data_IF_115969916751
#
_entry.id   IF_115969916751
#
_cell.length_a   1.000
_cell.length_b   1.000
_cell.length_c   1.000
_cell.angle_alpha   90.00
_cell.angle_beta   90.00
_cell.angle_gamma   90.00
#
_symmetry.space_group_name_H-M   'P 1'
#
loop_
_entity.id
_entity.type
_entity.pdbx_description
1 polymer ?
#
# COMPACT_ATOMS: atom_id res chain seq x y z
N UNK A 1 51.35 53.41 18.00
CA UNK A 1 52.31 52.47 16.67
C UNK A 1 50.67 51.63 16.48
N UNK A 2 50.03 51.05 15.15
CA UNK A 2 49.23 50.06 15.17
C UNK A 2 49.19 49.27 14.74
N UNK A 3 48.67 48.18 14.92
CA UNK A 3 48.55 46.61 14.15
C UNK A 3 47.03 46.11 14.32
N UNK A 4 46.00 46.11 13.75
CA UNK A 4 45.81 46.12 12.62
C UNK A 4 45.95 44.95 11.60
N UNK A 5 44.88 44.31 11.43
CA UNK A 5 45.19 43.03 10.24
C UNK A 5 44.94 41.89 11.12
N UNK A 6 43.97 41.12 11.47
CA UNK A 6 43.32 40.26 10.32
C UNK A 6 41.61 40.06 10.94
N UNK A 7 40.93 40.90 9.52
CA UNK A 7 39.59 40.54 9.31
C UNK A 7 39.88 39.78 7.85
N UNK A 8 40.35 38.50 7.85
CA UNK A 8 40.01 37.89 6.16
C UNK A 8 40.61 36.60 6.83
N UNK A 9 39.37 35.94 7.30
CA UNK A 9 38.95 34.73 7.36
C UNK A 9 37.73 33.80 6.66
N UNK A 10 36.82 34.33 5.91
CA UNK A 10 35.74 34.09 5.63
C UNK A 10 35.20 33.76 4.02
N UNK A 11 36.61 33.81 3.38
CA UNK A 11 36.50 33.74 2.33
C UNK A 11 36.74 32.89 1.33
N UNK A 12 36.75 31.21 1.67
CA UNK A 12 37.25 30.52 0.75
C UNK A 12 36.65 28.88 0.87
N UNK A 13 35.35 29.00 1.03
CA UNK A 13 34.62 27.58 0.94
C UNK A 13 33.35 27.72 0.22
N UNK A 14 33.21 28.34 -0.90
CA UNK A 14 32.62 28.73 -2.15
C UNK A 14 32.70 28.22 -3.36
N UNK A 15 33.86 27.25 -3.73
CA UNK A 15 34.15 26.19 -4.78
C UNK A 15 34.04 25.62 -4.55
N UNK A 16 33.27 24.55 -4.70
CA UNK A 16 32.71 22.82 -4.44
C UNK A 16 31.45 22.45 -5.11
N UNK A 17 30.16 23.13 -5.76
CA UNK A 17 29.22 22.43 -6.49
C UNK A 17 29.04 22.52 -7.90
N UNK A 18 30.57 22.06 -8.20
CA UNK A 18 30.00 21.99 -10.06
C UNK A 18 30.86 20.69 -10.33
N UNK A 19 30.30 19.61 -9.86
CA UNK A 19 30.37 18.53 -10.21
C UNK A 19 29.46 17.00 -9.96
N UNK A 20 28.25 17.42 -10.81
CA UNK A 20 27.40 16.20 -11.21
C UNK A 20 27.91 15.89 -12.07
N UNK A 21 28.60 14.49 -11.78
CA UNK A 21 28.49 13.73 -12.86
C UNK A 21 27.54 13.46 -13.26
N UNK A 22 26.57 13.34 -14.91
CA UNK A 22 25.96 12.90 -15.52
C UNK A 22 25.22 11.18 -14.49
N UNK A 23 24.36 11.57 -14.13
CA UNK A 23 23.42 10.74 -13.28
C UNK A 23 23.08 9.90 -14.75
N UNK A 24 23.66 8.32 -14.97
CA UNK A 24 22.95 7.73 -14.99
C UNK A 24 21.63 7.21 -15.17
N UNK A 25 20.95 7.57 -15.98
CA UNK A 25 19.41 7.31 -15.99
C UNK A 25 19.10 6.04 -15.65
N UNK A 26 18.47 5.81 -14.69
CA UNK A 26 18.04 4.61 -14.03
C UNK A 26 17.01 3.60 -15.13
N UNK A 27 17.85 2.87 -15.60
CA UNK A 27 16.55 2.15 -16.69
C UNK A 27 15.03 2.39 -16.49
N UNK A 28 14.76 3.02 -17.74
CA UNK A 28 12.90 3.46 -16.81
C UNK A 28 12.38 1.94 -16.61
N UNK A 29 11.83 1.77 -15.07
CA UNK A 29 11.09 0.84 -14.97
C UNK A 29 9.91 0.01 -15.77
N UNK A 30 10.22 -0.72 -16.09
CA UNK A 30 9.40 -1.56 -17.48
C UNK A 30 8.08 -1.61 -16.76
N UNK A 31 7.07 -0.67 -16.80
CA UNK A 31 5.73 -0.56 -16.50
C UNK A 31 4.72 -2.23 -16.24
N UNK A 32 4.81 -2.58 -15.33
CA UNK A 32 3.85 -3.10 -14.95
C UNK A 32 2.89 -3.36 -15.96
N UNK A 33 2.55 -4.39 -16.56
CA UNK A 33 1.01 -4.12 -17.48
C UNK A 33 0.31 -3.74 -17.10
N UNK A 34 -0.15 -2.48 -17.57
CA UNK A 34 -1.71 -1.89 -17.11
C UNK A 34 -2.98 -2.47 -16.86
N UNK A 35 -2.91 -3.79 -15.89
CA UNK A 35 -4.27 -4.56 -15.88
C UNK A 35 -4.40 -5.62 -14.56
N UNK A 36 -3.35 -5.67 -14.15
CA UNK A 36 -4.07 -6.76 -13.21
C UNK A 36 -3.47 -5.88 -11.46
N UNK A 37 -4.24 -5.32 -10.89
CA UNK A 37 -4.43 -4.57 -9.57
C UNK A 37 -3.41 -5.25 -8.72
N UNK A 38 -4.01 -6.73 -8.45
CA UNK A 38 -2.85 -7.56 -7.80
C UNK A 38 -1.59 -8.24 -8.17
N UNK A 39 -0.85 -7.34 -8.65
CA UNK A 39 0.37 -7.44 -9.39
C UNK A 39 1.25 -6.22 -9.01
N UNK A 40 2.73 -6.46 -8.73
CA UNK A 40 3.33 -4.98 -8.73
C UNK A 40 4.83 -5.49 -9.63
N UNK A 41 5.22 -4.80 -9.90
CA UNK A 41 6.51 -5.48 -10.82
C UNK A 41 8.08 -4.55 -9.90
N UNK A 42 7.61 -3.25 -9.31
CA UNK A 42 8.66 -2.82 -8.83
C UNK A 42 8.62 -2.33 -7.10
N UNK A 43 10.16 -2.19 -6.57
CA UNK A 43 10.10 -1.94 -5.17
C UNK A 43 8.97 -0.99 -4.55
N UNK A 44 8.86 -0.11 -5.58
CA UNK A 44 7.56 1.32 -5.13
C UNK A 44 6.80 0.89 -5.49
N UNK A 45 6.42 0.28 -6.53
CA UNK A 45 5.00 -0.16 -6.67
C UNK A 45 4.34 -1.27 -5.44
N UNK A 46 5.08 -1.96 -5.32
CA UNK A 46 4.64 -2.99 -4.15
C UNK A 46 4.58 -2.49 -2.72
N UNK A 47 5.23 -1.43 -2.71
CA UNK A 47 5.41 -0.62 -1.25
C UNK A 47 4.25 -0.23 -1.18
N UNK A 48 3.77 0.54 -2.07
CA UNK A 48 2.66 1.43 -2.27
C UNK A 48 1.21 0.67 -2.50
N UNK A 49 1.31 -0.68 -2.95
CA UNK A 49 0.52 -1.43 -2.98
C UNK A 49 0.15 -2.13 -1.57
N UNK A 50 1.35 -2.09 -0.89
CA UNK A 50 0.89 -2.56 0.72
C UNK A 50 0.28 -1.46 1.48
N UNK A 51 0.79 -0.08 1.38
CA UNK A 51 0.15 0.89 1.96
C UNK A 51 -1.20 0.91 1.82
N UNK A 52 -1.71 0.77 0.71
CA UNK A 52 -2.75 0.39 -0.21
C UNK A 52 -4.17 -0.60 0.37
N UNK A 53 -3.23 -1.74 0.81
CA UNK A 53 -3.97 -2.79 1.61
C UNK A 53 -4.19 -2.24 2.69
N UNK A 54 -2.84 -2.00 4.08
CA UNK A 54 -3.37 -1.05 5.20
C UNK A 54 -4.35 -0.31 4.83
N UNK A 55 -4.38 0.60 4.04
CA UNK A 55 -6.03 1.13 3.66
C UNK A 55 -7.20 0.46 4.17
N UNK A 56 -7.11 0.00 3.24
CA UNK A 56 -7.98 -1.15 2.81
C UNK A 56 -8.62 -2.27 3.89
N UNK A 57 -7.46 -2.71 4.78
CA UNK A 57 -8.24 -2.79 6.04
C UNK A 57 -8.61 -2.04 7.60
N UNK A 58 -7.42 -0.91 7.43
CA UNK A 58 -8.31 0.07 8.24
C UNK A 58 -9.87 -0.03 8.02
N UNK A 59 -10.02 0.64 6.87
CA UNK A 59 -11.34 0.55 6.27
C UNK A 59 -12.48 -0.57 6.14
N UNK A 60 -11.65 -1.62 6.12
CA UNK A 60 -12.34 -2.93 6.40
C UNK A 60 -13.14 -2.93 7.88
N UNK A 61 -12.02 -2.69 9.26
CA UNK A 61 -12.49 -2.71 10.12
C UNK A 61 -13.77 -1.40 11.01
N UNK A 62 -13.51 -0.30 10.46
CA UNK A 62 -13.95 0.55 10.72
C UNK A 62 -15.22 0.52 10.20
N UNK A 63 -16.09 0.03 9.12
CA UNK A 63 -17.10 -0.61 8.24
C UNK A 63 -17.87 -1.61 9.77
N UNK A 64 -16.94 -2.46 10.44
CA UNK A 64 -17.60 -3.63 11.27
C UNK A 64 -16.81 -4.69 10.75
N UNK A 65 -16.10 -4.82 9.89
CA UNK A 65 -14.74 -5.92 9.53
C UNK A 65 -14.38 -6.63 11.31
N UNK A 66 -13.76 -7.52 11.77
CA UNK A 66 -12.36 -7.82 12.12
C UNK A 66 -11.41 -7.36 12.15
N UNK A 67 -10.55 -6.65 13.08
CA UNK A 67 -9.08 -6.19 13.19
C UNK A 67 -8.46 -7.57 13.01
N UNK A 68 -7.78 -7.14 11.73
CA UNK A 68 -6.88 -8.22 11.77
C UNK A 68 -5.32 -8.24 12.17
N UNK A 69 -4.85 -9.54 12.18
CA UNK A 69 -3.12 -9.71 12.82
C UNK A 69 -2.70 -9.51 11.67
N UNK A 70 -1.20 -9.54 12.40
CA UNK A 70 -0.37 -9.45 11.07
C UNK A 70 0.81 -10.65 11.48
N UNK A 71 0.70 -11.79 10.98
CA UNK A 71 2.05 -12.32 10.83
C UNK A 71 2.67 -12.19 9.54
N UNK A 72 4.27 -11.79 9.82
CA UNK A 72 4.95 -11.41 8.55
C UNK A 72 4.07 -11.06 7.35
N UNK A 73 3.94 -11.19 6.15
CA UNK A 73 3.36 -10.74 5.19
C UNK A 73 1.87 -11.43 5.27
N UNK A 74 1.52 -12.02 6.04
CA UNK A 74 0.21 -12.26 6.30
C UNK A 74 -0.69 -11.08 6.85
N UNK A 75 -1.83 -10.71 6.45
CA UNK A 75 -2.77 -10.34 6.96
C UNK A 75 -4.05 -11.28 6.96
N UNK A 76 -4.39 -11.78 8.57
CA UNK A 76 -5.64 -12.16 8.66
C UNK A 76 -6.47 -11.66 9.92
N UNK A 77 -7.49 -12.66 10.01
CA UNK A 77 -8.87 -12.23 10.76
C UNK A 77 -8.40 -13.62 11.50
N UNK A 78 -8.22 -13.68 12.79
CA UNK A 78 -7.80 -14.26 14.37
C UNK A 78 -8.95 -15.09 14.34
N UNK A 79 -8.73 -16.65 15.01
CA UNK A 79 -9.28 -17.70 14.86
C UNK A 79 -10.45 -17.35 16.12
N UNK A 80 -9.72 -16.54 17.20
CA UNK A 80 -10.11 -16.57 18.00
C UNK A 80 -11.47 -14.96 17.78
N UNK A 81 -11.73 -14.28 17.15
CA UNK A 81 -12.22 -13.46 16.41
C UNK A 81 -13.63 -13.79 16.66
N UNK A 82 -14.57 -12.76 17.61
CA UNK A 82 -16.11 -13.77 17.37
C UNK A 82 -16.44 -13.63 16.15
N UNK A 83 -17.48 -14.43 15.35
CA UNK A 83 -18.32 -15.02 14.57
C UNK A 83 -18.91 -13.76 14.34
N UNK A 84 -18.94 -12.68 12.83
CA UNK A 84 -19.81 -11.63 12.70
C UNK A 84 -20.49 -11.86 10.95
N UNK A 85 -21.61 -10.91 11.07
CA UNK A 85 -21.79 -10.54 9.55
C UNK A 85 -20.78 -10.66 8.24
N UNK A 86 -19.55 -9.78 9.03
CA UNK A 86 -18.62 -9.52 8.15
C UNK A 86 -17.53 -11.22 7.93
N UNK A 87 -17.46 -10.81 6.32
CA UNK A 87 -16.60 -12.16 6.35
C UNK A 87 -14.69 -11.98 6.59
N UNK A 88 -14.44 -13.04 7.14
CA UNK A 88 -13.32 -13.37 7.60
C UNK A 88 -12.08 -13.28 6.27
N UNK A 89 -11.06 -12.12 7.07
CA UNK A 89 -10.24 -11.78 5.52
C UNK A 89 -8.50 -12.88 5.81
N UNK A 90 -7.74 -13.13 4.90
CA UNK A 90 -6.41 -13.30 4.80
C UNK A 90 -5.98 -13.17 3.32
N UNK A 91 -5.01 -12.15 3.64
CA UNK A 91 -4.62 -11.33 3.05
C UNK A 91 -2.97 -11.74 2.68
N UNK A 92 -2.41 -12.16 1.80
CA UNK A 92 -0.58 -12.00 1.44
C UNK A 92 -0.39 -11.14 1.02
N UNK A 93 0.43 -10.45 1.24
CA UNK A 93 1.39 -8.97 0.67
C UNK A 93 2.50 -9.76 -0.32
N UNK A 94 2.65 -8.73 -1.58
CA UNK A 94 3.36 -9.52 -2.26
C UNK A 94 4.85 -9.49 -1.66
N UNK A 95 6.14 -9.85 -2.65
CA UNK A 95 7.25 -9.83 -2.47
C UNK A 95 7.81 -8.43 -2.71
N UNK A 96 8.69 -8.08 -1.77
CA UNK A 96 9.02 -6.30 -2.44
C UNK A 96 10.04 -6.24 -3.62
N UNK A 97 10.28 -6.89 -4.43
CA UNK A 97 10.82 -7.06 -5.56
C UNK A 97 9.82 -6.99 -6.49
N UNK A 98 8.63 -7.42 -6.67
CA UNK A 98 7.53 -7.36 -7.43
C UNK A 98 6.93 -9.44 -6.99
N UNK A 99 6.09 -8.85 -7.55
CA UNK A 99 5.05 -10.28 -6.73
C UNK A 99 3.88 -10.55 -7.08
N UNK A 100 2.33 -10.58 -6.10
CA UNK A 100 1.43 -10.90 -6.62
C UNK A 100 0.60 -11.11 -4.36
N UNK A 101 -0.70 -10.55 -4.89
CA UNK A 101 -0.85 -10.06 -3.46
C UNK A 101 -2.38 -11.35 -3.58
N UNK A 102 -2.61 -12.06 -2.52
CA UNK A 102 -3.01 -13.31 -2.52
C UNK A 102 -4.16 -12.85 -1.60
N UNK A 103 -5.61 -12.56 -2.33
CA UNK A 103 -6.74 -12.25 -1.22
C UNK A 103 -7.48 -13.27 -1.20
N UNK A 104 -8.06 -13.72 0.29
CA UNK A 104 -9.32 -14.88 0.37
C UNK A 104 -9.94 -14.33 1.38
N UNK A 105 -11.48 -14.87 1.36
CA UNK A 105 -12.32 -14.52 2.45
C UNK A 105 -12.81 -15.93 2.64
N UNK A 106 -13.45 -15.30 3.83
CA UNK A 106 -14.48 -17.25 4.40
C UNK A 106 -15.79 -16.98 5.28
N UNK A 107 -16.80 -16.84 4.86
CA UNK A 107 -17.87 -16.43 5.54
C UNK A 107 -18.06 -17.48 6.45
N UNK A 108 -18.11 -16.64 8.08
CA UNK A 108 -18.12 -17.75 8.91
C UNK A 108 -19.37 -17.76 9.81
N UNK A 109 -20.75 -17.68 9.07
CA UNK A 109 -22.18 -17.31 9.62
C UNK A 109 -22.41 -17.73 8.79
N UNK A 110 -24.08 -17.88 8.47
CA UNK A 110 -25.13 -18.66 7.23
C UNK A 110 -25.17 -17.49 6.33
N UNK A 111 -25.17 -16.02 6.48
CA UNK A 111 -25.00 -15.34 5.49
C UNK A 111 -24.46 -14.21 5.78
N UNK A 112 -23.27 -13.36 4.86
CA UNK A 112 -22.17 -12.68 5.17
C UNK A 112 -22.52 -11.49 4.29
N UNK A 113 -22.61 -10.54 4.89
CA UNK A 113 -22.84 -8.99 4.52
C UNK A 113 -22.45 -8.81 2.69
N UNK A 114 -20.88 -9.42 2.88
CA UNK A 114 -20.74 -9.42 0.89
C UNK A 114 -19.95 -10.61 0.75
N UNK A 115 -20.34 -10.86 -0.38
CA UNK A 115 -19.85 -12.02 -1.05
C UNK A 115 -18.23 -12.23 -1.34
N UNK A 116 -17.08 -12.99 -1.49
CA UNK A 116 -15.45 -12.84 -1.41
C UNK A 116 -15.37 -12.08 -2.30
N UNK A 117 -16.67 -12.47 -3.82
CA UNK A 117 -16.11 -11.84 -5.10
C UNK A 117 -16.25 -9.96 -4.99
N UNK A 118 -17.16 -9.46 -4.14
CA UNK A 118 -17.32 -8.11 -4.11
C UNK A 118 -16.49 -7.24 -2.84
N UNK A 119 -15.85 -8.10 -1.60
CA UNK A 119 -14.98 -7.76 -1.00
C UNK A 119 -13.30 -7.60 -1.76
N UNK A 120 -13.60 -8.86 -2.62
CA UNK A 120 -11.92 -9.03 -3.55
C UNK A 120 -12.31 -7.79 -4.49
N UNK A 121 -13.46 -7.24 -5.38
CA UNK A 121 -13.17 -6.26 -5.78
C UNK A 121 -13.25 -4.38 -5.79
N UNK A 122 -13.61 -4.50 -4.14
CA UNK A 122 -13.17 -3.70 -3.75
C UNK A 122 -11.68 -3.66 -3.04
N UNK A 123 -10.98 -4.72 -2.98
CA UNK A 123 -9.58 -4.49 -2.46
C UNK A 123 -8.85 -4.49 -3.24
N UNK A 124 -9.32 -5.06 -4.89
CA UNK A 124 -9.02 -4.53 -6.28
C UNK A 124 -8.78 -3.17 -6.38
N UNK A 125 -9.83 -2.14 -5.93
CA UNK A 125 -9.88 -0.70 -6.45
C UNK A 125 -8.90 0.15 -5.75
N UNK A 126 -8.81 -0.38 -4.44
CA UNK A 126 -7.46 0.51 -3.70
C UNK A 126 -6.20 -0.04 -3.72
N UNK A 127 -5.83 -1.15 -4.63
CA UNK A 127 -4.31 -1.22 -5.10
C UNK A 127 -4.48 -0.53 -6.48
N UNK A 128 -5.87 -0.45 -7.12
CA UNK A 128 -6.07 0.77 -8.26
C UNK A 128 -6.23 1.83 -8.33
N UNK A 129 -5.82 2.28 -6.70
CA UNK A 129 -5.75 3.99 -6.38
C UNK A 129 -7.27 4.31 -6.72
N UNK A 130 -8.62 3.87 -7.11
CA UNK A 130 -9.40 4.10 -6.58
C UNK A 130 -10.58 3.34 -5.86
N UNK A 131 -10.45 3.73 -4.35
CA UNK A 131 -10.61 2.83 -3.71
C UNK A 131 -12.32 3.23 -3.73
N UNK A 132 -13.31 1.94 -3.69
CA UNK A 132 -14.77 2.34 -3.27
C UNK A 132 -14.71 1.43 -2.05
N UNK A 133 -15.19 2.78 -1.36
CA UNK A 133 -16.06 3.03 0.28
C UNK A 133 -16.87 1.41 0.63
N UNK A 134 -15.73 1.08 1.64
CA UNK A 134 -17.03 -0.27 2.50
C UNK A 134 -17.71 0.32 3.61
N UNK A 135 -17.99 1.80 3.83
CA UNK A 135 -18.96 1.90 4.36
C UNK A 135 -19.89 2.38 4.44
N UNK A 136 -20.06 2.46 3.21
CA UNK A 136 -21.38 2.33 1.97
C UNK A 136 -22.14 1.20 1.10
N UNK A 137 -22.70 0.77 2.06
CA UNK A 137 -23.29 -0.66 0.86
C UNK A 137 -23.67 -0.44 -0.75
N UNK A 138 -24.15 1.36 -1.05
CA UNK A 138 -24.31 1.51 -2.60
C UNK A 138 -22.92 1.78 -3.25
N UNK A 139 -21.64 1.93 -2.08
CA UNK A 139 -20.29 2.22 -3.02
C UNK A 139 -19.94 0.80 -3.08
N UNK A 140 -20.19 0.04 -2.25
CA UNK A 140 -19.78 -1.47 -2.52
C UNK A 140 -20.49 -2.04 -3.82
N UNK A 141 -21.51 -1.95 -4.11
CA UNK A 141 -22.40 -2.50 -5.05
C UNK A 141 -22.31 -1.63 -6.29
N UNK A 142 -21.42 -0.36 -6.25
CA UNK A 142 -21.83 0.44 -7.51
C UNK A 142 -19.97 0.36 -8.26
N UNK A 143 -19.58 -0.34 -7.64
CA UNK A 143 -17.93 -0.91 -7.55
C UNK A 143 -17.60 -1.72 -8.73
N UNK A 144 -17.20 -0.50 -9.63
CA UNK A 144 -16.40 -1.09 -10.92
C UNK A 144 -14.75 -1.37 -10.88
N UNK A 145 -14.38 -2.21 -11.66
CA UNK A 145 -13.17 -2.94 -11.75
C UNK A 145 -12.12 -1.86 -12.80
#
# INVERSE_FOLDING_TARGET
MPSRTLALGAVLLLAGCASQAPTAVPPAPVAASPGEPLRCATRAECTTKVSRTLLFVFDYAAAGGQLVQRQERLLFTPLEAPPSDWPALSIRLAEPAGGRFEFSTECQVAHCRYSAEQLLRVYRSYLAERPCSLLLDSAVRACRE
#
